data_IF_829975541590
#
_entry.id   IF_829975541590
#
_cell.length_a   1.000
_cell.length_b   1.000
_cell.length_c   1.000
_cell.angle_alpha   90.00
_cell.angle_beta   90.00
_cell.angle_gamma   90.00
#
_symmetry.space_group_name_H-M   'P 1'
#
loop_
_entity.id
_entity.type
_entity.pdbx_description
1 polymer ?
#
# COMPACT_ATOMS: atom_id res chain seq x y z
N UNK A 1 -13.58 3.05 -12.38
CA UNK A 1 -12.27 2.93 -12.21
C UNK A 1 -12.28 3.01 -11.05
N UNK A 2 -12.08 2.35 -9.86
CA UNK A 2 -11.31 2.44 -8.66
C UNK A 2 -9.81 2.13 -9.29
N UNK A 3 -9.23 3.44 -8.70
CA UNK A 3 -7.78 3.67 -8.29
C UNK A 3 -7.56 2.48 -7.06
N UNK A 4 -6.73 2.09 -6.71
CA UNK A 4 -5.56 1.73 -5.28
C UNK A 4 -5.06 2.63 -5.34
N UNK A 5 -4.91 3.21 -4.10
CA UNK A 5 -3.96 4.47 -3.77
C UNK A 5 -2.81 3.75 -2.43
N UNK A 6 -1.77 3.43 -3.66
CA UNK A 6 -0.46 2.90 -4.00
C UNK A 6 0.33 3.46 -3.05
N UNK A 7 0.44 4.93 -2.48
CA UNK A 7 1.03 5.59 -1.61
C UNK A 7 0.78 5.31 -0.59
N UNK A 8 -0.46 4.91 0.07
CA UNK A 8 -1.23 5.01 1.11
C UNK A 8 -0.63 3.38 1.62
N UNK A 9 -1.36 2.29 0.46
CA UNK A 9 -0.33 0.91 0.71
C UNK A 9 1.04 0.94 0.99
N UNK A 10 1.93 1.86 0.65
CA UNK A 10 3.49 1.68 1.17
C UNK A 10 3.42 2.06 2.21
N UNK A 11 2.77 3.09 2.64
CA UNK A 11 3.24 3.99 3.84
C UNK A 11 2.91 2.86 5.25
N UNK A 12 1.40 2.27 4.27
CA UNK A 12 1.23 0.79 5.61
C UNK A 12 2.31 -0.34 5.66
N UNK A 13 2.52 -0.87 4.65
CA UNK A 13 3.33 -1.64 4.71
C UNK A 13 4.92 -1.29 5.14
N UNK A 14 5.66 0.03 5.07
CA UNK A 14 6.57 0.47 5.63
C UNK A 14 6.54 0.51 6.94
N UNK A 15 5.33 1.16 7.62
CA UNK A 15 5.02 0.87 9.20
C UNK A 15 5.33 -0.57 9.87
N UNK A 16 4.17 -0.86 8.80
CA UNK A 16 4.31 -2.86 9.61
C UNK A 16 5.64 -3.21 9.46
N UNK A 17 6.62 -3.28 8.41
CA UNK A 17 7.86 -3.09 8.41
C UNK A 17 8.82 -2.86 9.54
N UNK A 18 8.54 -1.31 10.23
CA UNK A 18 8.53 -0.75 11.17
C UNK A 18 8.72 -1.26 12.24
N UNK A 19 7.64 -1.34 12.59
CA UNK A 19 6.82 -2.54 13.79
C UNK A 19 7.34 -3.78 14.11
N UNK A 20 7.23 -4.68 12.53
CA UNK A 20 7.83 -5.83 12.47
C UNK A 20 9.40 -5.78 12.80
N UNK A 21 9.97 -5.46 12.43
CA UNK A 21 11.28 -4.90 13.05
C UNK A 21 12.07 -5.07 13.73
N UNK A 22 10.79 -4.69 14.89
CA UNK A 22 11.32 -4.34 16.20
C UNK A 22 10.31 -6.19 17.41
N UNK A 23 9.89 -6.43 16.28
CA UNK A 23 9.25 -7.95 17.12
C UNK A 23 9.90 -9.18 16.32
N UNK A 24 11.05 -9.29 15.71
CA UNK A 24 11.78 -10.65 15.27
C UNK A 24 11.34 -11.33 14.50
N UNK A 25 10.31 -11.20 13.63
CA UNK A 25 9.32 -12.14 12.86
C UNK A 25 10.09 -11.86 11.10
N UNK A 26 9.80 -12.96 10.81
CA UNK A 26 10.14 -13.49 9.42
C UNK A 26 9.91 -12.80 8.65
N UNK A 27 8.66 -12.17 8.85
CA UNK A 27 8.38 -11.45 7.31
C UNK A 27 8.68 -9.97 7.01
N UNK A 28 9.52 -9.65 7.89
CA UNK A 28 10.52 -8.58 7.81
C UNK A 28 11.94 -8.92 6.81
N UNK A 29 11.45 -9.31 6.32
CA UNK A 29 12.39 -9.87 5.00
C UNK A 29 12.22 -8.82 3.74
N UNK A 30 11.08 -8.58 3.46
CA UNK A 30 11.03 -7.57 2.99
C UNK A 30 11.62 -5.73 3.51
N UNK A 31 12.84 -5.74 2.37
CA UNK A 31 12.92 -4.66 2.87
C UNK A 31 12.29 -3.57 2.22
N UNK A 32 12.16 -2.08 3.36
CA UNK A 32 11.74 -0.81 2.70
C UNK A 32 12.07 -0.50 1.42
N UNK A 33 13.47 -0.54 0.74
CA UNK A 33 14.07 -0.15 -0.44
C UNK A 33 12.95 -0.57 -1.31
N UNK A 34 12.84 -2.30 -1.39
CA UNK A 34 11.76 -2.88 -2.29
C UNK A 34 10.43 -2.25 -2.25
N UNK A 35 10.07 -2.24 -1.29
CA UNK A 35 8.41 -1.51 -0.74
C UNK A 35 8.30 -0.27 -1.97
N UNK A 36 9.62 0.81 -1.52
CA UNK A 36 9.76 2.30 -2.38
C UNK A 36 10.54 2.15 -4.11
N UNK A 37 10.70 0.52 -4.39
CA UNK A 37 11.04 0.67 -6.24
C UNK A 37 9.37 0.05 -6.21
N UNK A 38 8.91 -0.87 -5.71
CA UNK A 38 7.91 -2.05 -6.58
C UNK A 38 6.58 -1.43 -6.87
N UNK A 39 6.32 -1.51 -8.23
CA UNK A 39 5.40 -0.93 -8.57
C UNK A 39 3.99 -1.11 -8.23
N UNK A 40 2.74 -0.18 -8.24
CA UNK A 40 1.50 -0.19 -7.55
C UNK A 40 0.87 -1.80 -7.34
N UNK A 41 1.06 -2.12 -8.98
CA UNK A 41 0.80 -3.77 -8.62
C UNK A 41 1.45 -4.55 -7.79
N UNK A 42 2.63 -5.09 -7.95
CA UNK A 42 3.29 -5.70 -7.17
C UNK A 42 3.52 -5.70 -5.54
N UNK A 43 2.64 -4.38 -5.36
CA UNK A 43 2.33 -3.85 -3.81
C UNK A 43 0.70 -4.01 -3.81
N UNK A 44 0.21 -4.43 -4.93
CA UNK A 44 -1.36 -4.91 -4.45
C UNK A 44 -1.03 -6.52 -4.01
N UNK A 45 -0.42 -7.38 -5.09
CA UNK A 45 -0.10 -8.51 -4.90
C UNK A 45 1.06 -9.04 -3.11
N UNK A 46 2.08 -8.51 -3.32
CA UNK A 46 2.37 -8.45 -2.08
C UNK A 46 1.33 -7.94 -0.87
N UNK A 47 0.38 -7.30 -0.65
CA UNK A 47 -0.20 -6.93 0.48
C UNK A 47 -1.23 -7.96 0.34
N UNK A 48 -1.70 -8.75 -0.70
CA UNK A 48 -3.11 -9.43 -0.69
C UNK A 48 -1.97 -10.59 -0.19
N UNK A 49 -0.37 -10.92 0.03
CA UNK A 49 0.12 -12.35 0.75
C UNK A 49 0.19 -12.35 1.84
N UNK A 50 0.55 -11.00 2.28
CA UNK A 50 0.42 -10.61 3.70
C UNK A 50 -0.87 -10.80 4.38
N UNK A 51 -2.25 -10.99 4.05
CA UNK A 51 -3.14 -10.72 4.05
C UNK A 51 -3.54 -9.26 4.56
N UNK A 52 -3.27 -8.22 3.86
CA UNK A 52 -3.49 -7.02 3.60
C UNK A 52 -4.90 -6.49 2.99
N UNK A 53 -5.69 -6.12 3.31
CA UNK A 53 -7.00 -5.99 2.25
C UNK A 53 -7.22 -4.60 1.49
N UNK A 54 -6.77 -4.58 0.52
CA UNK A 54 -6.97 -4.00 -0.78
C UNK A 54 -7.90 -2.73 -0.76
N UNK A 55 -8.87 -3.04 -0.70
CA UNK A 55 -10.48 -2.20 0.10
C UNK A 55 -10.19 -1.25 0.26
N UNK A 56 -9.70 -1.29 1.49
CA UNK A 56 -9.28 0.48 2.20
C UNK A 56 -8.41 1.20 1.76
N UNK A 57 -7.92 0.54 0.87
CA UNK A 57 -6.69 1.66 -0.39
C UNK A 57 -7.63 2.38 -1.55
N UNK A 58 -8.91 1.85 -2.10
CA UNK A 58 -9.65 2.27 -3.16
C UNK A 58 -9.77 3.87 -2.62
N UNK A 59 -9.02 4.27 -3.84
CA UNK A 59 -9.68 6.00 -4.29
C UNK A 59 -10.87 5.83 -5.10
N UNK A 60 -11.44 6.36 -4.75
CA UNK A 60 -13.19 6.46 -5.72
C UNK A 60 -12.14 8.30 -6.42
N UNK A 61 -12.04 8.03 -7.69
CA UNK A 61 -11.26 9.19 -7.94
C UNK A 61 -12.90 9.98 -8.33
N UNK A 62 -12.94 10.86 -7.46
CA UNK A 62 -14.00 12.07 -7.53
C UNK A 62 -14.17 12.63 -8.86
N UNK A 63 -14.90 12.54 -9.69
CA UNK A 63 -14.91 13.35 -10.85
C UNK A 63 -15.74 14.42 -10.12
N UNK A 64 -14.98 15.16 -9.27
CA UNK A 64 -15.74 16.46 -8.60
C UNK A 64 -14.81 17.57 -8.72
N UNK A 65 -14.28 17.93 -9.69
CA UNK A 65 -13.78 19.06 -10.21
C UNK A 65 -13.88 19.66 -11.20
N UNK A 66 -15.85 20.14 -11.59
CA UNK A 66 -16.50 20.95 -12.46
C UNK A 66 -16.69 22.24 -11.28
N UNK A 67 -15.87 23.08 -11.63
CA UNK A 67 -16.10 24.53 -11.04
C UNK A 67 -17.57 24.65 -11.79
N UNK A 68 -18.30 24.72 -10.56
CA UNK A 68 -19.74 25.78 -10.31
C UNK A 68 -19.50 26.82 -11.25
N UNK A 69 -20.42 27.00 -12.50
CA UNK A 69 -20.42 27.94 -13.38
C UNK A 69 -21.15 29.35 -12.77
#
# INVERSE_FOLDING_TARGET
>A
MALIDTDALRDYLMDYCGSAAFSGFPAAIIDVAEIESMSGEELCEKAEELGVDLRQFIVEKRRDDLPFA
#
